data_IF_371216352684
#
_entry.id   IF_371216352684
#
_cell.length_a   1.000
_cell.length_b   1.000
_cell.length_c   1.000
_cell.angle_alpha   90.00
_cell.angle_beta   90.00
_cell.angle_gamma   90.00
#
_symmetry.space_group_name_H-M   'P 1'
#
loop_
_entity.id
_entity.type
_entity.pdbx_description
1 polymer ?
#
# COMPACT_ATOMS: atom_id res chain seq x y z
N UNK A 1 29.68 -13.39 -9.42
CA UNK A 1 30.47 -12.23 -9.90
C UNK A 1 29.87 -11.16 -10.36
N UNK A 2 29.76 -11.20 -11.57
CA UNK A 2 28.75 -10.14 -12.62
C UNK A 2 27.83 -9.34 -11.84
N UNK A 3 26.73 -10.70 -11.34
CA UNK A 3 25.53 -9.50 -10.74
C UNK A 3 26.22 -9.14 -9.39
N UNK A 4 26.90 -9.70 -8.95
CA UNK A 4 27.07 -8.85 -7.43
C UNK A 4 27.91 -7.93 -7.41
N UNK A 5 28.69 -7.69 -8.53
CA UNK A 5 29.54 -5.85 -8.80
C UNK A 5 28.39 -5.04 -9.57
N UNK A 6 27.54 -5.74 -10.52
CA UNK A 6 26.89 -4.71 -11.17
C UNK A 6 25.60 -4.59 -10.79
N UNK A 7 25.10 -5.02 -9.83
CA UNK A 7 23.95 -4.32 -8.98
C UNK A 7 23.76 -4.84 -7.86
N UNK A 8 22.68 -3.88 -7.16
CA UNK A 8 22.16 -4.12 -5.78
C UNK A 8 21.44 -5.86 -5.60
N UNK A 9 21.23 -6.41 -6.39
CA UNK A 9 20.47 -7.97 -5.65
C UNK A 9 21.54 -8.29 -4.28
N UNK A 10 20.66 -8.89 -3.89
CA UNK A 10 20.67 -10.01 -2.82
C UNK A 10 20.49 -11.40 -4.23
N UNK A 11 21.42 -12.73 -3.59
CA UNK A 11 21.69 -13.20 -4.66
C UNK A 11 21.09 -15.25 -3.38
N UNK A 12 20.54 -15.75 -4.14
CA UNK A 12 20.54 -17.11 -3.88
C UNK A 12 20.65 -17.92 -4.67
N UNK A 13 21.78 -18.69 -4.47
CA UNK A 13 22.11 -19.57 -5.42
C UNK A 13 21.54 -21.12 -4.75
N UNK A 14 20.65 -21.86 -5.41
CA UNK A 14 20.76 -23.37 -5.65
C UNK A 14 22.07 -24.06 -6.00
N UNK A 15 21.97 -24.96 -5.62
CA UNK A 15 23.54 -25.77 -6.57
C UNK A 15 23.17 -27.30 -5.42
N UNK A 16 23.52 -28.52 -6.51
CA UNK A 16 23.11 -29.65 -6.42
C UNK A 16 24.34 -30.10 -5.37
N UNK A 17 25.70 -29.86 -6.07
CA UNK A 17 26.90 -30.78 -5.75
C UNK A 17 27.01 -29.75 -4.27
N UNK A 18 27.61 -30.53 -3.58
CA UNK A 18 28.04 -30.22 -2.12
C UNK A 18 29.23 -29.53 -1.88
N UNK A 19 29.83 -29.92 -2.89
CA UNK A 19 31.70 -29.28 -3.13
C UNK A 19 31.25 -27.84 -3.81
N UNK A 20 30.65 -27.93 -4.62
CA UNK A 20 30.18 -26.51 -5.10
C UNK A 20 30.36 -25.66 -4.09
N UNK A 21 28.88 -26.26 -3.39
CA UNK A 21 28.21 -25.12 -2.17
C UNK A 21 29.38 -24.96 -1.22
N UNK A 22 30.12 -26.04 -0.95
CA UNK A 22 31.68 -25.38 0.35
C UNK A 22 31.93 -24.81 -0.71
N UNK A 23 32.94 -24.98 -1.58
CA UNK A 23 33.37 -23.46 -2.45
C UNK A 23 32.93 -21.95 -2.45
N UNK A 24 31.64 -22.24 -3.20
CA UNK A 24 30.84 -21.07 -2.91
C UNK A 24 30.38 -20.09 -1.54
N UNK A 25 30.52 -21.07 -0.57
CA UNK A 25 30.08 -20.28 0.80
C UNK A 25 31.86 -20.24 1.25
N UNK A 26 32.96 -20.79 1.35
CA UNK A 26 34.19 -20.35 1.80
C UNK A 26 34.85 -19.32 0.61
N UNK A 27 34.27 -18.97 -0.72
CA UNK A 27 34.64 -17.64 -1.28
C UNK A 27 34.13 -16.94 -0.91
N UNK A 28 33.17 -16.92 -1.15
CA UNK A 28 32.26 -15.45 -1.02
C UNK A 28 32.39 -15.00 0.41
N UNK A 29 32.41 -16.13 1.49
CA UNK A 29 32.96 -15.57 3.06
C UNK A 29 34.22 -14.72 3.03
N UNK A 30 35.29 -15.37 2.16
CA UNK A 30 36.62 -14.73 2.39
C UNK A 30 36.47 -13.60 1.87
N UNK A 31 35.29 -12.69 0.72
CA UNK A 31 35.45 -11.67 0.03
C UNK A 31 34.11 -10.72 1.15
N UNK A 32 34.17 -11.57 2.22
CA UNK A 32 32.82 -10.43 3.29
C UNK A 32 31.69 -10.03 2.71
N UNK A 33 31.62 -11.19 1.39
CA UNK A 33 29.84 -10.71 0.90
C UNK A 33 28.70 -12.06 0.89
N UNK A 34 29.36 -13.30 1.98
CA UNK A 34 28.32 -14.42 2.20
C UNK A 34 27.56 -13.89 3.68
N UNK A 35 25.97 -14.22 3.56
CA UNK A 35 25.35 -13.90 4.57
C UNK A 35 24.47 -12.29 4.08
N UNK A 36 25.36 -11.37 3.81
CA UNK A 36 24.86 -10.07 3.17
C UNK A 36 24.18 -10.10 1.81
N UNK A 37 25.52 -10.03 0.83
CA UNK A 37 25.14 -9.89 -0.59
C UNK A 37 24.57 -11.43 -1.23
N UNK A 38 25.15 -12.87 -1.08
CA UNK A 38 25.13 -13.81 -1.42
C UNK A 38 24.92 -14.46 -0.37
N UNK A 39 23.98 -15.85 -0.30
CA UNK A 39 23.78 -16.89 0.29
C UNK A 39 23.55 -18.49 -0.84
N UNK A 40 24.38 -19.65 -0.75
CA UNK A 40 24.58 -20.60 -1.21
C UNK A 40 23.55 -22.09 -0.42
N UNK A 41 22.77 -22.63 -1.08
CA UNK A 41 21.93 -23.43 -0.56
C UNK A 41 22.18 -24.62 -1.44
N UNK A 42 22.33 -26.06 -0.73
CA UNK A 42 22.58 -27.10 -1.51
C UNK A 42 20.57 -27.68 -2.25
N UNK A 43 20.72 -28.24 -3.01
CA UNK A 43 18.97 -28.37 -3.39
C UNK A 43 19.45 -28.28 -5.04
N UNK A 44 18.05 -28.85 -5.25
CA UNK A 44 17.37 -28.47 -6.88
C UNK A 44 16.60 -27.84 -6.25
N UNK A 45 15.60 -27.37 -7.46
CA UNK A 45 14.64 -26.56 -7.57
C UNK A 45 13.59 -26.79 -6.69
N UNK A 46 13.31 -28.81 -6.96
CA UNK A 46 12.24 -29.74 -6.02
C UNK A 46 12.23 -29.50 -4.61
N UNK A 47 13.77 -29.61 -4.01
CA UNK A 47 14.35 -29.89 -2.69
C UNK A 47 14.57 -28.52 -1.88
N UNK A 48 14.89 -27.58 -2.78
CA UNK A 48 14.82 -26.34 -2.05
C UNK A 48 13.41 -25.65 -1.46
N UNK A 49 12.54 -25.67 -1.96
CA UNK A 49 11.43 -25.20 -1.32
C UNK A 49 11.21 -23.64 -1.34
N UNK A 50 11.68 -22.98 -2.32
CA UNK A 50 11.36 -21.26 -2.29
C UNK A 50 10.43 -21.33 -1.54
N UNK A 51 10.15 -20.25 -1.25
CA UNK A 51 9.34 -18.97 -0.64
C UNK A 51 8.63 -18.57 -1.65
N UNK A 52 7.62 -18.50 -1.14
CA UNK A 52 6.96 -17.94 -2.43
C UNK A 52 6.96 -16.39 -2.69
N UNK A 53 7.27 -16.27 -3.75
CA UNK A 53 7.14 -14.76 -4.75
C UNK A 53 8.46 -13.96 -4.22
N UNK A 54 9.50 -14.66 -4.03
CA UNK A 54 10.80 -14.19 -3.50
C UNK A 54 11.55 -13.54 -4.16
N UNK A 55 11.51 -14.12 -5.44
CA UNK A 55 12.46 -13.73 -6.75
C UNK A 55 11.71 -12.45 -7.79
N UNK A 56 12.40 -11.72 -7.75
CA UNK A 56 12.61 -10.83 -8.91
C UNK A 56 12.59 -11.24 -10.18
N UNK A 57 13.67 -11.86 -10.01
CA UNK A 57 14.84 -12.51 -10.83
C UNK A 57 15.03 -13.52 -10.41
N UNK A 58 14.81 -14.87 -11.39
CA UNK A 58 15.37 -15.96 -11.20
C UNK A 58 16.15 -16.35 -12.56
N UNK A 59 17.03 -16.85 -12.39
CA UNK A 59 18.68 -17.09 -13.73
C UNK A 59 18.65 -18.71 -13.50
N UNK A 60 18.10 -19.37 -14.66
CA UNK A 60 18.44 -20.56 -14.93
C UNK A 60 19.56 -20.69 -16.10
N UNK A 61 20.62 -21.92 -15.37
CA UNK A 61 21.54 -22.23 -16.81
C UNK A 61 20.61 -22.85 -17.98
N UNK A 62 21.49 -22.86 -19.21
CA UNK A 62 21.29 -23.15 -20.56
C UNK A 62 20.35 -24.55 -20.48
N UNK A 63 21.53 -25.25 -19.71
CA UNK A 63 22.00 -26.85 -19.88
C UNK A 63 20.46 -27.34 -18.16
N UNK A 64 19.97 -26.96 -17.90
CA UNK A 64 18.93 -27.24 -16.78
C UNK A 64 17.72 -26.72 -17.82
N UNK A 65 17.39 -25.68 -18.48
CA UNK A 65 16.40 -25.13 -19.14
C UNK A 65 16.38 -26.31 -20.17
N UNK A 66 17.33 -27.07 -20.94
CA UNK A 66 16.72 -28.03 -21.83
C UNK A 66 16.45 -29.27 -20.84
N UNK A 67 16.83 -29.81 -20.12
CA UNK A 67 15.60 -30.62 -18.84
C UNK A 67 14.54 -30.23 -18.25
N UNK A 68 14.66 -28.81 -18.00
CA UNK A 68 13.14 -28.55 -17.19
C UNK A 68 12.23 -29.29 -17.82
N UNK A 69 11.25 -29.69 -16.99
CA UNK A 69 9.65 -29.95 -17.12
C UNK A 69 9.18 -29.16 -17.06
N UNK A 70 7.62 -29.17 -16.92
CA UNK A 70 5.96 -28.33 -16.20
C UNK A 70 6.59 -28.56 -14.74
N UNK A 71 6.50 -29.42 -14.30
CA UNK A 71 6.35 -29.48 -12.89
C UNK A 71 7.65 -28.40 -12.07
N UNK A 72 8.78 -28.90 -12.24
CA UNK A 72 9.78 -27.80 -12.15
C UNK A 72 9.75 -26.25 -12.45
N UNK A 73 8.81 -26.27 -13.59
CA UNK A 73 8.53 -24.73 -13.98
C UNK A 73 7.36 -24.31 -13.23
N UNK A 74 6.78 -24.92 -12.80
CA UNK A 74 5.76 -24.47 -11.84
C UNK A 74 6.35 -23.95 -10.31
N UNK A 75 7.70 -25.27 -9.60
CA UNK A 75 7.78 -24.69 -8.44
C UNK A 75 8.98 -23.64 -8.68
N UNK A 76 9.80 -23.59 -9.72
CA UNK A 76 10.28 -22.11 -9.98
C UNK A 76 9.27 -21.02 -9.65
N UNK A 77 8.77 -21.13 -10.59
CA UNK A 77 7.62 -20.32 -11.03
C UNK A 77 7.04 -19.37 -9.66
N UNK A 78 6.54 -20.27 -8.99
CA UNK A 78 5.93 -19.88 -7.91
C UNK A 78 6.68 -18.79 -6.72
N UNK A 79 8.06 -19.11 -6.73
CA UNK A 79 8.88 -18.00 -6.48
C UNK A 79 9.34 -16.64 -6.64
N UNK A 80 8.41 -16.46 -8.20
CA UNK A 80 8.60 -15.37 -9.13
C UNK A 80 7.90 -14.68 -8.63
N UNK A 81 7.86 -13.31 -8.39
CA UNK A 81 7.39 -12.24 -7.54
C UNK A 81 5.97 -11.88 -8.72
N UNK A 82 4.78 -11.50 -8.44
CA UNK A 82 3.87 -10.52 -9.17
C UNK A 82 4.19 -9.20 -9.25
N UNK A 83 3.51 -8.78 -10.43
CA UNK A 83 4.34 -7.11 -10.97
C UNK A 83 5.43 -7.11 -11.46
N UNK A 84 5.55 -8.45 -12.41
CA UNK A 84 7.14 -7.80 -13.02
C UNK A 84 8.07 -9.23 -12.57
N UNK A 85 8.15 -9.69 -11.67
CA UNK A 85 9.41 -10.79 -11.62
C UNK A 85 9.49 -11.46 -12.89
N UNK A 86 10.50 -12.28 -12.96
CA UNK A 86 11.14 -12.89 -14.10
C UNK A 86 11.62 -13.95 -13.97
N UNK A 87 11.58 -14.66 -14.66
CA UNK A 87 12.74 -16.30 -14.96
C UNK A 87 13.67 -15.74 -16.32
N UNK A 88 14.78 -15.39 -16.42
CA UNK A 88 15.70 -15.25 -17.09
C UNK A 88 16.81 -16.65 -17.30
N UNK A 89 16.52 -16.79 -19.45
CA UNK A 89 17.35 -18.12 -19.48
C UNK A 89 18.46 -17.14 -20.43
N UNK A 90 19.68 -17.66 -20.19
CA UNK A 90 20.96 -17.02 -21.58
C UNK A 90 21.11 -17.76 -22.28
N UNK A 91 19.91 -17.97 -23.47
CA UNK A 91 21.22 -18.58 -25.02
C UNK A 91 19.32 -18.39 -25.44
N UNK A 92 19.80 -17.45 -26.72
CA UNK A 92 18.75 -17.75 -27.95
C UNK A 92 19.20 -19.11 -28.87
N UNK A 93 17.87 -19.98 -28.49
CA UNK A 93 17.78 -20.62 -29.56
C UNK A 93 16.36 -21.47 -29.52
N UNK A 94 15.70 -21.71 -31.00
CA UNK A 94 14.77 -21.79 -31.92
C UNK A 94 14.27 -22.71 -31.26
N UNK A 95 14.66 -24.10 -30.94
CA UNK A 95 14.17 -25.18 -30.13
C UNK A 95 13.76 -25.09 -28.64
N UNK A 96 14.83 -24.19 -28.29
CA UNK A 96 14.54 -23.82 -26.96
C UNK A 96 13.23 -23.18 -26.45
N UNK A 97 12.89 -21.92 -27.52
CA UNK A 97 12.10 -21.47 -27.53
C UNK A 97 10.40 -22.10 -27.49
N UNK A 98 10.63 -23.02 -28.47
CA UNK A 98 9.72 -24.04 -28.84
C UNK A 98 9.16 -24.71 -27.52
N UNK A 99 10.28 -24.97 -27.37
CA UNK A 99 9.95 -25.98 -26.38
C UNK A 99 9.27 -25.43 -24.59
N UNK A 100 9.52 -23.99 -24.19
CA UNK A 100 9.46 -23.11 -23.52
C UNK A 100 8.36 -22.71 -23.66
N UNK A 101 7.81 -22.63 -24.88
CA UNK A 101 6.16 -21.81 -25.26
C UNK A 101 5.30 -23.10 -24.87
N UNK A 102 5.65 -23.95 -25.42
CA UNK A 102 4.61 -25.27 -24.88
C UNK A 102 4.88 -25.80 -23.26
N UNK A 103 5.87 -25.34 -22.67
CA UNK A 103 5.82 -25.40 -21.15
C UNK A 103 4.82 -24.50 -20.23
N UNK A 104 5.26 -23.27 -20.71
CA UNK A 104 4.28 -21.86 -20.42
C UNK A 104 2.53 -22.61 -20.38
N UNK A 105 2.85 -23.60 -21.84
CA UNK A 105 0.99 -23.15 -22.11
C UNK A 105 0.72 -24.59 -20.92
N UNK A 106 1.48 -25.57 -20.74
CA UNK A 106 1.26 -27.24 -20.52
C UNK A 106 1.54 -26.66 -18.65
N UNK A 107 2.11 -25.90 -18.22
CA UNK A 107 1.89 -25.86 -16.82
C UNK A 107 0.84 -24.81 -15.99
N UNK A 108 -0.31 -23.94 -16.82
CA UNK A 108 -1.10 -23.08 -16.30
C UNK A 108 -0.81 -22.20 -15.70
N UNK A 109 0.42 -21.48 -15.94
CA UNK A 109 1.24 -20.41 -14.98
C UNK A 109 0.58 -18.82 -15.28
N UNK A 110 -0.01 -19.16 -14.01
CA UNK A 110 -0.92 -17.18 -14.09
C UNK A 110 -0.04 -16.13 -14.04
N UNK A 111 -0.77 -15.43 -15.08
CA UNK A 111 -0.04 -14.65 -15.59
C UNK A 111 1.06 -14.88 -16.14
N UNK A 112 1.91 -15.39 -16.76
CA UNK A 112 3.00 -15.79 -17.19
C UNK A 112 3.18 -15.11 -18.92
N UNK A 113 3.97 -14.42 -19.17
CA UNK A 113 4.26 -14.10 -20.44
C UNK A 113 5.60 -14.73 -20.90
N UNK A 114 5.80 -15.22 -21.87
CA UNK A 114 7.16 -15.75 -22.54
C UNK A 114 7.47 -14.36 -23.45
N UNK A 115 8.71 -13.71 -23.45
CA UNK A 115 8.92 -13.04 -24.20
C UNK A 115 10.98 -13.67 -24.77
N UNK A 116 10.87 -13.50 -26.07
CA UNK A 116 12.19 -13.95 -26.26
C UNK A 116 13.05 -12.87 -26.99
N UNK A 117 14.86 -12.55 -26.86
CA UNK A 117 14.96 -11.85 -27.10
C UNK A 117 16.20 -11.83 -28.05
N UNK A 118 16.95 -11.78 -28.68
CA UNK A 118 18.57 -11.98 -28.94
C UNK A 118 19.43 -12.74 -28.09
N UNK A 119 18.85 -12.60 -26.51
CA UNK A 119 20.04 -12.79 -25.64
C UNK A 119 19.53 -14.22 -24.90
N UNK A 120 18.49 -14.16 -25.56
CA UNK A 120 17.65 -15.22 -24.35
C UNK A 120 16.10 -15.52 -24.33
N UNK A 121 15.39 -15.81 -23.29
CA UNK A 121 14.32 -16.27 -23.23
C UNK A 121 13.90 -15.61 -21.65
N UNK A 122 13.14 -14.50 -21.65
CA UNK A 122 12.41 -13.96 -20.07
C UNK A 122 10.73 -14.46 -20.62
N UNK A 123 10.48 -15.26 -19.18
CA UNK A 123 9.51 -15.79 -18.38
C UNK A 123 8.86 -14.99 -17.24
N UNK A 124 7.91 -13.55 -17.59
CA UNK A 124 7.90 -12.37 -16.62
C UNK A 124 6.42 -13.02 -16.17
N UNK A 125 5.82 -12.82 -14.93
CA UNK A 125 4.77 -12.68 -13.99
C UNK A 125 4.34 -11.24 -13.97
N UNK A 126 2.90 -11.18 -14.93
CA UNK A 126 2.93 -9.85 -15.18
C UNK A 126 1.51 -9.79 -14.10
N UNK A 127 1.65 -8.10 -13.42
CA UNK A 127 0.22 -7.51 -12.74
C UNK A 127 -0.15 -8.48 -11.59
N UNK A 128 -1.48 -7.77 -11.07
CA UNK A 128 -2.40 -8.49 -10.28
C UNK A 128 -2.34 -10.66 -10.35
N UNK A 129 -2.54 -10.84 -9.32
CA UNK A 129 -2.59 -12.58 -9.28
C UNK A 129 -4.13 -12.53 -9.51
N UNK A 130 -4.95 -13.62 -10.48
CA UNK A 130 -5.98 -13.70 -10.14
C UNK A 130 -7.02 -14.30 -9.09
N UNK A 131 -7.98 -14.14 -8.84
CA UNK A 131 -8.48 -13.82 -8.23
C UNK A 131 -8.28 -12.71 -6.49
N UNK A 132 -7.14 -11.90 -6.67
CA UNK A 132 -6.68 -11.11 -5.66
C UNK A 132 -7.27 -9.97 -5.76
N UNK A 133 -7.90 -9.22 -4.80
CA UNK A 133 -8.41 -7.72 -4.50
C UNK A 133 -7.44 -7.13 -3.64
N UNK A 134 -7.59 -6.20 -4.18
CA UNK A 134 -6.91 -4.37 -3.45
C UNK A 134 -7.42 -4.34 -2.46
N UNK A 135 -7.09 -2.90 -1.68
CA UNK A 135 -7.54 -2.31 -0.01
C UNK A 135 -7.30 -1.02 -0.42
N UNK A 136 -8.15 -0.06 -0.45
CA UNK A 136 -7.90 1.38 -1.06
C UNK A 136 -8.48 2.26 -0.07
N UNK A 137 -9.46 1.73 0.49
CA UNK A 137 -9.79 3.04 1.42
C UNK A 137 -10.01 2.03 2.99
N UNK A 138 -10.11 3.27 3.88
CA UNK A 138 -10.46 2.60 5.29
C UNK A 138 -11.02 1.94 5.64
N UNK A 139 -12.34 1.10 5.13
CA UNK A 139 -13.15 0.40 5.20
C UNK A 139 -13.34 -0.86 3.67
N UNK A 140 -11.97 -0.82 2.99
CA UNK A 140 -12.19 -1.79 2.04
C UNK A 140 -12.27 -0.85 0.61
N UNK A 141 -13.25 -0.25 0.41
CA UNK A 141 -13.08 0.55 -0.87
C UNK A 141 -13.81 1.81 -0.68
N UNK A 142 -14.61 2.51 -1.59
CA UNK A 142 -15.30 4.16 -1.66
C UNK A 142 -16.66 3.34 -1.02
N UNK A 143 -17.28 2.16 -1.05
CA UNK A 143 -18.38 1.59 -0.41
C UNK A 143 -18.25 1.71 0.72
N UNK A 144 -17.32 1.52 1.51
CA UNK A 144 -17.19 1.15 3.03
C UNK A 144 -17.67 -0.16 3.43
N UNK A 145 -17.17 -1.12 2.43
CA UNK A 145 -18.05 -2.23 2.40
C UNK A 145 -17.57 -3.24 3.73
N UNK A 146 -16.03 -2.96 3.94
CA UNK A 146 -15.58 -3.50 5.18
C UNK A 146 -15.46 -5.41 4.90
N UNK A 147 -15.09 -5.03 3.26
CA UNK A 147 -15.11 -6.96 3.41
C UNK A 147 -13.67 -7.12 1.90
N UNK A 148 -13.14 -7.64 2.07
CA UNK A 148 -12.16 -7.93 0.74
C UNK A 148 -13.11 -8.92 -0.13
N UNK A 149 -12.62 -9.19 -1.30
CA UNK A 149 -13.07 -9.65 -2.42
C UNK A 149 -12.01 -10.84 -3.03
N UNK A 150 -10.99 -10.70 -1.83
CA UNK A 150 -10.39 -11.71 -2.46
C UNK A 150 -10.69 -13.20 -2.14
N UNK A 151 -10.37 -14.14 -3.38
CA UNK A 151 -10.64 -15.63 -3.04
C UNK A 151 -9.45 -16.52 -3.26
N UNK A 152 -8.16 -16.05 -2.99
CA UNK A 152 -6.96 -16.93 -2.97
C UNK A 152 -6.87 -17.01 -1.56
N UNK A 153 -6.65 -16.46 -0.60
CA UNK A 153 -6.44 -17.04 0.53
C UNK A 153 -6.99 -18.12 0.90
N UNK A 154 -6.59 -19.30 1.47
CA UNK A 154 -7.28 -20.39 1.77
C UNK A 154 -6.22 -21.05 3.40
N UNK A 155 -7.24 -21.57 4.13
CA UNK A 155 -6.04 -22.23 5.00
C UNK A 155 -5.25 -23.76 4.48
N UNK A 156 -4.33 -24.20 5.26
CA UNK A 156 -3.82 -23.15 6.37
C UNK A 156 -2.84 -21.88 6.03
N UNK A 157 -2.88 -21.11 6.63
CA UNK A 157 -1.76 -19.69 6.67
C UNK A 157 -0.62 -20.05 6.79
N UNK A 158 0.59 -19.10 6.04
CA UNK A 158 1.95 -19.03 6.64
C UNK A 158 2.11 -17.95 6.20
N UNK A 159 3.22 -17.76 6.88
CA UNK A 159 3.90 -16.14 6.91
C UNK A 159 5.15 -16.49 6.00
N UNK A 160 4.35 -15.36 4.71
CA UNK A 160 4.83 -14.97 3.61
C UNK A 160 6.07 -14.01 3.55
N UNK A 161 5.89 -13.06 4.33
CA UNK A 161 6.88 -11.77 4.70
C UNK A 161 6.44 -11.21 6.61
N UNK A 162 7.78 -10.79 6.84
CA UNK A 162 7.66 -10.43 8.39
C UNK A 162 8.45 -8.86 8.04
N UNK A 163 8.23 -7.55 8.54
CA UNK A 163 8.72 -6.68 8.74
C UNK A 163 10.17 -6.30 9.44
N UNK A 164 10.91 -6.13 8.71
CA UNK A 164 12.37 -5.18 9.68
C UNK A 164 11.99 -5.10 11.70
N UNK A 165 13.30 -4.83 12.17
CA UNK A 165 12.89 -4.14 13.46
C UNK A 165 12.38 -2.74 13.35
N UNK A 166 12.68 -1.99 12.66
CA UNK A 166 12.30 -0.74 12.36
C UNK A 166 10.78 -0.26 12.40
N UNK A 167 10.25 -0.30 13.16
CA UNK A 167 8.95 0.73 13.50
C UNK A 167 8.28 2.42 13.33
N UNK A 168 9.59 3.01 12.80
CA UNK A 168 10.17 4.43 12.51
C UNK A 168 9.53 5.06 12.10
N UNK A 169 8.94 4.17 10.38
CA UNK A 169 7.59 4.66 9.61
C UNK A 169 6.31 4.28 9.71
N UNK A 170 6.00 4.15 10.93
CA UNK A 170 4.39 3.86 11.41
C UNK A 170 3.87 4.81 12.06
N UNK A 171 2.89 4.96 12.26
CA UNK A 171 2.04 5.33 13.14
C UNK A 171 1.59 4.61 14.02
N UNK A 172 1.71 5.12 15.61
CA UNK A 172 1.03 4.22 16.58
C UNK A 172 -0.33 3.55 16.65
N UNK A 173 0.35 2.33 17.43
CA UNK A 173 -1.08 1.75 17.26
C UNK A 173 -2.53 2.07 17.68
N UNK A 174 -2.14 3.04 19.36
CA UNK A 174 -3.13 3.19 19.77
C UNK A 174 -3.94 4.22 19.46
N UNK A 175 -3.00 5.10 18.40
CA UNK A 175 -3.56 6.06 17.83
C UNK A 175 -4.74 5.80 16.77
N UNK A 176 -4.93 4.48 16.20
CA UNK A 176 -5.98 4.44 15.30
C UNK A 176 -5.46 5.32 13.83
N UNK A 177 -4.49 4.71 13.49
CA UNK A 177 -4.37 5.90 12.41
C UNK A 177 -4.63 5.21 11.00
N UNK A 178 -5.07 5.23 9.57
CA UNK A 178 -5.32 5.17 8.54
C UNK A 178 -4.27 3.34 8.69
N UNK A 179 -5.33 2.70 7.71
CA UNK A 179 -5.17 1.21 7.35
C UNK A 179 -4.21 1.41 6.43
N UNK A 180 -3.34 0.58 6.17
CA UNK A 180 -2.70 0.02 5.21
C UNK A 180 -3.54 0.11 3.68
N UNK A 181 -3.38 0.84 2.63
CA UNK A 181 -3.66 0.99 1.36
C UNK A 181 -2.91 -0.50 0.71
N UNK A 182 -3.73 -1.36 -0.06
CA UNK A 182 -2.84 -2.19 -0.89
C UNK A 182 -3.34 -2.10 -2.38
N UNK A 183 -2.27 -1.80 -2.97
CA UNK A 183 -2.78 -1.38 -4.94
C UNK A 183 -1.91 -2.03 -5.31
N UNK A 184 -2.14 -2.40 -6.84
CA UNK A 184 -0.89 -1.81 -7.63
C UNK A 184 0.69 -3.37 -7.24
N UNK A 185 -0.09 -4.25 -6.55
CA UNK A 185 1.45 -4.76 -5.75
C UNK A 185 2.19 -4.33 -4.81
N UNK A 186 1.88 -2.90 -4.03
CA UNK A 186 1.87 -2.42 -3.27
C UNK A 186 1.42 -2.12 -2.06
N UNK A 187 2.21 -1.94 -0.60
CA UNK A 187 1.41 -1.33 0.31
C UNK A 187 2.26 0.04 1.27
N UNK A 188 1.09 0.54 1.31
CA UNK A 188 1.34 2.21 1.53
C UNK A 188 1.01 2.32 2.97
N UNK A 189 1.84 2.99 3.67
CA UNK A 189 1.81 2.91 5.24
C UNK A 189 2.24 4.09 5.53
N UNK A 190 1.55 4.79 6.23
CA UNK A 190 1.89 6.43 7.03
C UNK A 190 2.89 6.10 8.40
N UNK A 191 3.22 7.02 8.76
CA UNK A 191 4.10 7.54 10.05
C UNK A 191 3.89 8.36 10.39
N UNK A 192 4.43 8.95 11.46
CA UNK A 192 4.09 10.37 11.68
C UNK A 192 4.17 11.56 11.24
N UNK A 193 5.68 11.30 10.12
CA UNK A 193 5.43 12.39 9.76
C UNK A 193 6.18 11.75 7.85
N UNK A 194 5.48 10.57 7.41
CA UNK A 194 6.31 9.92 6.28
C UNK A 194 5.28 9.35 5.88
N UNK A 195 5.28 8.75 4.25
CA UNK A 195 4.47 7.87 3.58
C UNK A 195 5.75 7.25 3.37
N UNK A 196 4.85 5.62 3.30
CA UNK A 196 6.09 4.82 2.16
C UNK A 196 5.73 3.86 1.63
N UNK A 197 6.28 3.58 0.34
CA UNK A 197 5.69 1.80 -0.05
C UNK A 197 6.41 0.90 0.06
N UNK A 198 5.86 -0.24 0.53
CA UNK A 198 6.54 -1.58 0.19
C UNK A 198 5.34 -2.37 -0.67
N UNK A 199 6.43 -3.69 -1.45
CA UNK A 199 6.45 -4.96 -2.05
C UNK A 199 5.36 -5.18 -1.21
N UNK A 200 4.08 -5.99 -1.60
CA UNK A 200 3.14 -6.34 -0.63
C UNK A 200 4.04 -7.81 -0.93
N UNK A 201 4.51 -8.37 -1.93
CA UNK A 201 4.84 -9.97 -1.77
C UNK A 201 6.48 -10.07 -0.97
N UNK A 202 6.36 -9.45 -1.25
CA UNK A 202 8.47 -8.86 -0.62
C UNK A 202 8.48 -8.42 0.53
N UNK A 203 8.22 -8.11 0.99
CA UNK A 203 8.13 -6.76 2.33
C UNK A 203 8.95 -5.63 2.12
N UNK A 204 9.87 -5.67 0.56
CA UNK A 204 11.02 -4.67 0.53
C UNK A 204 10.37 -3.32 0.05
N UNK A 205 11.08 -2.63 1.37
CA UNK A 205 10.56 -0.82 1.13
C UNK A 205 11.09 -0.51 -0.19
N UNK A 206 10.11 0.28 -0.96
CA UNK A 206 10.48 0.62 -2.44
C UNK A 206 10.71 1.93 -1.96
N UNK A 207 10.45 2.36 -1.26
CA UNK A 207 10.19 3.86 -1.37
C UNK A 207 9.85 4.15 0.24
N UNK A 208 10.53 5.20 1.02
CA UNK A 208 10.17 5.83 2.47
C UNK A 208 10.54 7.53 2.00
N UNK A 209 8.85 8.52 2.20
CA UNK A 209 9.17 9.98 2.16
C UNK A 209 8.49 10.69 3.14
N UNK A 210 9.95 11.36 3.99
CA UNK A 210 9.60 12.42 5.11
C UNK A 210 8.55 13.50 4.31
N UNK A 211 8.10 14.09 5.40
CA UNK A 211 7.26 15.43 5.54
C UNK A 211 8.06 16.29 6.82
N UNK A 212 7.51 17.62 6.65
CA UNK A 212 7.92 18.21 7.85
C UNK A 212 6.85 18.26 8.46
N UNK A 213 5.28 18.19 8.17
CA UNK A 213 4.45 18.23 9.14
C UNK A 213 3.36 17.62 8.30
N UNK A 214 2.86 16.54 8.46
CA UNK A 214 1.34 15.90 7.76
C UNK A 214 0.10 16.43 8.03
N UNK A 215 0.53 17.05 9.59
CA UNK A 215 -0.95 18.18 10.01
C UNK A 215 -1.66 16.48 11.32
N UNK A 216 -1.13 15.67 11.40
CA UNK A 216 -1.79 14.45 11.81
C UNK A 216 -1.47 14.77 13.16
N UNK A 217 -0.70 15.60 13.89
CA UNK A 217 -0.68 15.66 15.61
C UNK A 217 -2.33 15.92 15.95
N UNK A 218 -2.71 15.11 17.07
CA UNK A 218 -3.67 15.38 17.74
C UNK A 218 -4.75 14.49 16.90
N UNK A 219 -4.79 14.06 15.77
CA UNK A 219 -5.79 13.31 15.38
C UNK A 219 -4.92 11.85 14.80
N UNK A 220 -3.72 11.11 14.65
CA UNK A 220 -3.11 9.94 14.61
C UNK A 220 -2.09 9.51 16.19
N UNK A 221 -1.85 10.73 16.30
CA UNK A 221 -1.09 10.58 17.53
C UNK A 221 -1.07 11.84 17.94
N UNK A 222 -0.61 12.13 20.00
CA UNK A 222 -0.54 13.09 20.07
C UNK A 222 0.45 13.36 21.34
N UNK A 223 0.14 14.18 22.37
CA UNK A 223 1.02 14.80 23.29
C UNK A 223 1.31 13.56 24.33
N UNK A 224 0.61 12.25 24.47
CA UNK A 224 0.76 10.90 25.35
C UNK A 224 1.22 10.02 24.53
N UNK A 225 2.11 10.39 22.97
CA UNK A 225 3.12 9.35 22.59
C UNK A 225 4.36 8.80 23.74
N UNK A 226 5.25 8.10 23.58
CA UNK A 226 6.03 7.84 24.29
C UNK A 226 7.31 7.25 23.52
N UNK A 227 8.28 7.55 22.42
CA UNK A 227 9.06 6.53 22.10
C UNK A 227 10.33 5.91 22.74
N UNK A 228 9.28 4.84 23.06
CA UNK A 228 9.78 3.51 24.24
C UNK A 228 9.93 2.41 23.61
N UNK A 229 10.78 2.46 22.25
CA UNK A 229 10.52 1.27 21.27
C UNK A 229 10.73 -0.68 22.39
N UNK A 230 11.36 -0.31 23.71
CA UNK A 230 11.76 -1.40 24.57
C UNK A 230 11.03 -1.81 25.72
N UNK A 231 9.91 -1.03 25.76
CA UNK A 231 8.96 -0.92 26.42
C UNK A 231 7.63 -1.69 26.37
N UNK A 232 7.12 -2.69 26.98
CA UNK A 232 6.18 -3.30 26.80
C UNK A 232 4.31 -2.66 27.47
N UNK A 233 4.84 -1.23 27.86
CA UNK A 233 4.12 -0.72 28.12
C UNK A 233 3.11 0.09 26.72
N UNK A 234 2.14 0.84 27.00
CA UNK A 234 1.31 1.42 25.70
C UNK A 234 2.66 2.29 25.47
N UNK A 235 2.80 2.80 24.09
CA UNK A 235 3.59 4.11 23.89
C UNK A 235 2.46 5.33 23.46
N UNK A 236 1.68 5.30 23.27
CA UNK A 236 0.40 5.80 23.64
C UNK A 236 -1.18 5.96 24.07
N UNK A 237 -1.54 6.55 24.39
CA UNK A 237 -2.93 6.43 25.23
C UNK A 237 -4.21 6.40 23.71
N UNK A 238 -4.98 5.90 24.07
CA UNK A 238 -6.17 5.32 23.14
C UNK A 238 -6.80 7.08 22.46
N UNK A 239 -6.73 6.83 21.24
CA UNK A 239 -7.65 8.09 20.84
C UNK A 239 -8.63 7.71 19.54
N UNK A 240 -9.41 8.03 19.39
CA UNK A 240 -10.23 8.39 17.77
C UNK A 240 -9.26 7.82 16.43
N UNK A 241 -8.15 8.57 16.06
CA UNK A 241 -7.74 8.40 14.92
C UNK A 241 -8.31 8.43 13.50
N UNK A 242 -8.34 7.66 12.61
CA UNK A 242 -9.25 7.75 11.70
C UNK A 242 -10.23 6.72 12.02
N UNK A 243 -10.87 6.40 12.93
CA UNK A 243 -11.89 6.16 13.22
C UNK A 243 -13.06 7.01 13.17
N UNK A 244 -12.26 8.28 14.18
CA UNK A 244 -13.33 9.82 13.87
C UNK A 244 -12.41 10.39 11.98
N UNK A 245 -11.85 10.42 12.32
CA UNK A 245 -11.19 11.83 11.34
C UNK A 245 -11.20 10.64 9.50
N UNK A 246 -11.47 9.50 9.31
CA UNK A 246 -10.98 8.82 7.91
C UNK A 246 -9.25 9.19 7.60
N UNK A 247 -9.60 7.91 6.81
CA UNK A 247 -7.57 8.80 6.57
C UNK A 247 -7.41 9.58 5.73
N UNK A 248 -5.99 10.25 5.57
CA UNK A 248 -5.86 12.14 4.84
C UNK A 248 -4.84 10.83 3.66
N UNK A 249 -4.74 10.04 3.61
CA UNK A 249 -4.17 9.85 1.94
C UNK A 249 -5.44 8.82 1.25
N UNK A 250 -5.18 8.29 0.19
CA UNK A 250 -5.76 7.05 -0.66
C UNK A 250 -4.42 7.17 -1.58
N UNK A 251 -4.21 5.73 -2.28
CA UNK A 251 -3.63 5.07 -3.16
C UNK A 251 -4.57 4.50 -4.43
N UNK A 252 -4.35 4.50 -5.37
CA UNK A 252 -4.35 4.09 -6.63
C UNK A 252 -3.76 3.53 -7.33
N UNK A 253 -3.30 2.80 -8.62
CA UNK A 253 -2.17 1.97 -9.45
C UNK A 253 -1.11 3.02 -9.78
N UNK A 254 -1.64 4.12 -10.01
CA UNK A 254 -1.17 5.00 -10.77
C UNK A 254 -0.45 6.30 -10.00
N UNK A 255 -1.28 6.81 -9.30
CA UNK A 255 -0.86 7.95 -8.37
C UNK A 255 -1.62 7.69 -6.36
N UNK A 256 -0.95 8.33 -6.13
CA UNK A 256 -0.74 8.31 -4.42
C UNK A 256 -1.34 9.96 -4.07
N UNK A 257 -2.41 10.06 -3.34
CA UNK A 257 -3.07 11.39 -2.87
C UNK A 257 -2.96 11.66 -1.79
N UNK A 258 -2.44 12.51 -1.28
CA UNK A 258 -2.44 12.76 0.32
C UNK A 258 -2.85 14.22 0.86
N UNK A 259 -3.57 14.32 1.32
CA UNK A 259 -4.36 15.53 2.30
C UNK A 259 -3.40 16.03 2.87
N UNK A 260 -2.75 17.29 2.86
CA UNK A 260 -2.34 18.35 4.22
C UNK A 260 -2.92 19.31 4.17
N UNK A 261 -3.53 20.13 4.78
CA UNK A 261 -4.28 21.16 5.18
C UNK A 261 -4.75 21.32 3.96
N UNK A 262 -4.90 22.60 3.21
CA UNK A 262 -5.84 22.88 2.11
C UNK A 262 -5.35 22.47 0.50
N UNK A 263 -4.42 21.62 1.14
CA UNK A 263 -4.05 20.87 -0.29
C UNK A 263 -3.65 19.17 -0.32
N UNK A 264 -4.18 19.17 -1.76
CA UNK A 264 -3.81 17.40 -2.02
C UNK A 264 -2.71 17.20 -1.98
N UNK A 265 -1.80 16.84 -1.79
CA UNK A 265 -0.23 16.35 -2.89
C UNK A 265 -0.39 15.02 -3.45
N UNK A 266 -0.68 15.12 -4.71
CA UNK A 266 -0.36 13.95 -6.40
C UNK A 266 0.92 13.53 -5.87
N UNK A 267 1.06 11.86 -5.31
CA UNK A 267 2.52 11.63 -5.07
C UNK A 267 2.75 10.61 -6.50
N UNK A 268 4.37 10.28 -6.67
CA UNK A 268 4.12 9.04 -7.73
C UNK A 268 4.42 7.68 -7.52
N UNK A 269 3.67 6.65 -7.78
CA UNK A 269 3.67 5.06 -6.94
C UNK A 269 4.78 4.46 -6.76
N UNK A 270 5.89 5.20 -7.60
CA UNK A 270 7.38 4.59 -7.45
C UNK A 270 8.37 4.98 -6.97
N UNK A 271 8.34 6.44 -6.41
CA UNK A 271 9.58 6.99 -5.72
C UNK A 271 8.74 7.96 -4.56
N UNK A 272 7.58 8.01 -4.98
CA UNK A 272 6.68 8.75 -3.21
C UNK A 272 7.24 10.80 -3.77
N UNK A 273 7.52 11.07 -5.43
CA UNK A 273 7.70 12.30 -5.52
C UNK A 273 6.58 12.79 -5.84
N UNK A 274 6.54 14.39 -5.78
CA UNK A 274 5.07 15.30 -5.50
C UNK A 274 4.89 15.55 -7.37
N UNK A 275 4.16 14.99 -7.70
CA UNK A 275 3.78 15.32 -9.33
C UNK A 275 3.46 16.23 -9.48
N UNK A 276 2.10 16.83 -8.62
CA UNK A 276 1.46 17.80 -8.61
C UNK A 276 1.03 17.85 -7.06
N UNK A 277 0.45 19.30 -7.23
CA UNK A 277 -0.74 19.75 -5.68
C UNK A 277 -1.95 20.13 -6.35
N UNK A 278 -3.32 19.46 -5.98
CA UNK A 278 -4.65 19.74 -6.10
C UNK A 278 -4.93 20.43 -4.58
N UNK A 279 -5.73 21.90 -4.90
CA UNK A 279 -5.74 22.75 -3.95
C UNK A 279 -7.04 23.05 -3.25
N UNK A 280 -7.49 23.27 -2.23
CA UNK A 280 -9.23 23.27 -2.18
C UNK A 280 -9.58 24.88 -2.58
N UNK A 281 -10.48 25.67 -3.47
CA UNK A 281 -10.57 26.80 -3.40
C UNK A 281 -10.37 27.95 -2.60
N UNK A 282 -10.65 27.69 -1.21
CA UNK A 282 -10.62 28.59 -0.36
C UNK A 282 -9.59 27.94 0.63
N UNK A 283 -8.13 28.72 0.86
CA UNK A 283 -6.76 28.40 1.51
C UNK A 283 -7.08 28.28 2.88
N UNK A 284 -8.39 28.96 3.48
CA UNK A 284 -8.29 28.81 4.92
C UNK A 284 -9.79 27.49 5.66
N UNK A 285 -10.00 27.07 4.66
CA UNK A 285 -10.47 25.61 4.71
C UNK A 285 -9.83 24.39 4.56
N UNK A 286 -9.79 22.92 5.66
CA UNK A 286 -8.37 22.01 5.52
C UNK A 286 -9.49 21.12 4.26
N UNK A 287 -9.01 20.11 3.94
CA UNK A 287 -8.87 19.04 2.91
C UNK A 287 -9.67 17.88 4.10
N UNK A 288 -10.87 17.82 4.43
CA UNK A 288 -11.44 17.09 5.82
C UNK A 288 -11.35 15.49 5.42
N UNK A 289 -11.99 15.23 4.33
CA UNK A 289 -12.39 14.14 3.82
C UNK A 289 -11.43 13.60 2.66
N UNK A 290 -10.94 12.36 2.44
CA UNK A 290 -10.67 12.16 1.14
C UNK A 290 -10.84 10.83 0.72
N UNK A 291 -10.97 10.90 -0.72
CA UNK A 291 -11.48 9.35 -1.44
C UNK A 291 -11.25 9.54 -3.00
N UNK A 292 -11.09 8.08 -3.49
CA UNK A 292 -11.19 8.30 -4.81
C UNK A 292 -12.48 6.98 -5.30
N UNK A 293 -13.49 7.77 -6.71
CA UNK A 293 -14.42 6.80 -7.37
C UNK A 293 -13.80 7.47 -8.46
N UNK A 294 -13.18 6.03 -9.16
CA UNK A 294 -12.93 6.36 -10.47
C UNK A 294 -12.08 7.04 -10.77
N UNK A 295 -11.75 8.06 -11.87
CA UNK A 295 -11.49 9.10 -11.51
C UNK A 295 -11.61 10.51 -11.17
N UNK A 296 -12.39 10.29 -10.16
CA UNK A 296 -12.87 11.67 -9.01
C UNK A 296 -12.18 11.31 -8.05
N UNK A 297 -11.58 12.26 -7.71
CA UNK A 297 -10.99 12.78 -6.50
C UNK A 297 -11.75 13.64 -6.00
N UNK A 298 -12.65 12.96 -4.35
CA UNK A 298 -13.29 13.34 -3.58
C UNK A 298 -13.06 14.35 -2.49
N UNK A 299 -13.03 15.64 -2.44
CA UNK A 299 -12.65 16.73 -1.03
C UNK A 299 -13.62 16.77 0.15
N UNK A 300 -13.64 16.36 1.35
CA UNK A 300 -14.57 17.17 2.22
C UNK A 300 -13.97 18.89 2.25
N UNK A 301 -14.70 19.44 1.90
CA UNK A 301 -14.35 21.15 2.01
C UNK A 301 -14.40 21.92 3.22
N UNK A 302 -13.54 21.63 3.99
CA UNK A 302 -13.56 22.39 5.45
C UNK A 302 -14.00 21.29 6.63
N UNK A 303 -13.32 21.08 8.01
CA UNK A 303 -14.13 20.45 8.63
C UNK A 303 -14.92 20.78 9.47
N UNK A 304 -15.78 19.85 10.01
CA UNK A 304 -17.00 20.69 10.48
C UNK A 304 -16.98 21.46 12.20
N UNK A 305 -15.72 21.50 12.74
CA UNK A 305 -15.62 22.25 13.73
C UNK A 305 -16.80 22.78 14.32
N UNK A 306 -17.52 21.41 15.16
CA UNK A 306 -18.60 22.19 15.86
C UNK A 306 -18.48 22.97 16.84
N UNK A 307 -17.47 22.30 17.49
CA UNK A 307 -17.31 23.24 19.12
C UNK A 307 -17.24 25.00 18.76
N UNK A 308 -16.34 25.01 17.66
CA UNK A 308 -16.15 26.56 17.67
C UNK A 308 -17.77 27.43 17.65
N UNK A 309 -18.70 26.63 16.90
CA UNK A 309 -20.00 27.46 17.09
C UNK A 309 -20.69 27.40 18.35
N UNK A 310 -20.11 27.14 19.20
CA UNK A 310 -19.92 27.73 21.36
C UNK A 310 -19.53 27.75 21.89
N UNK A 311 -18.14 28.27 21.09
CA UNK A 311 -17.10 29.04 21.80
C UNK A 311 -16.42 27.84 22.40
N UNK A 312 -16.46 26.57 22.03
CA UNK A 312 -15.31 25.75 22.93
C UNK A 312 -14.02 26.04 22.19
N UNK A 313 -13.06 26.24 23.13
CA UNK A 313 -11.77 25.99 22.92
C UNK A 313 -11.55 24.40 22.62
N UNK A 314 -10.16 24.12 21.72
CA UNK A 314 -9.26 23.02 21.51
C UNK A 314 -9.13 22.81 22.80
N UNK A 315 -8.76 21.58 23.10
CA UNK A 315 -7.68 20.65 24.09
C UNK A 315 -6.56 20.97 23.76
N UNK A 316 -5.61 20.44 24.85
CA UNK A 316 -4.09 20.47 24.53
C UNK A 316 -3.90 19.96 23.39
N UNK A 317 -4.03 19.01 22.50
CA UNK A 317 -4.00 18.05 21.76
C UNK A 317 -4.45 18.56 20.30
N UNK A 318 -5.40 19.61 20.73
CA UNK A 318 -6.29 20.12 19.43
C UNK A 318 -7.51 19.95 19.75
N UNK A 319 -8.58 20.10 18.14
CA UNK A 319 -9.52 20.09 18.72
C UNK A 319 -10.35 18.72 18.58
N UNK A 320 -11.46 18.75 19.25
CA UNK A 320 -12.36 17.36 19.65
C UNK A 320 -12.31 16.29 18.52
N UNK A 321 -12.57 14.87 18.51
CA UNK A 321 -12.35 14.31 17.05
C UNK A 321 -13.75 14.54 16.51
N UNK A 322 -15.08 14.83 17.62
CA UNK A 322 -16.28 15.15 16.69
C UNK A 322 -16.15 16.41 15.69
N UNK A 323 -15.46 16.94 15.72
CA UNK A 323 -15.21 18.32 14.81
C UNK A 323 -14.65 17.97 13.66
N UNK A 324 -13.58 17.37 13.16
CA UNK A 324 -12.60 16.44 12.64
C UNK A 324 -13.68 15.31 11.88
N UNK A 325 -14.83 14.74 12.44
CA UNK A 325 -15.60 13.56 11.43
C UNK A 325 -16.62 13.66 10.63
N UNK A 326 -16.62 15.50 10.23
CA UNK A 326 -17.47 15.33 8.88
C UNK A 326 -16.90 16.61 8.46
N UNK A 327 -17.33 17.02 7.13
CA UNK A 327 -16.93 18.39 6.29
C UNK A 327 -18.11 18.78 6.14
N UNK A 328 -18.06 20.32 5.91
CA UNK A 328 -19.14 21.64 5.50
C UNK A 328 -19.49 21.14 4.43
N UNK A 329 -19.01 20.61 3.31
CA UNK A 329 -19.31 20.28 2.09
C UNK A 329 -18.60 19.52 1.07
N UNK A 330 -18.41 18.63 0.13
CA UNK A 330 -18.05 17.91 -0.86
C UNK A 330 -17.73 19.07 -1.96
N UNK A 331 -16.25 18.46 -2.49
CA UNK A 331 -16.05 19.15 -3.48
C UNK A 331 -15.46 17.90 -4.54
N UNK A 332 -15.51 17.52 -5.83
CA UNK A 332 -15.02 16.51 -6.98
C UNK A 332 -14.07 17.26 -7.69
N UNK A 333 -13.01 16.98 -7.81
CA UNK A 333 -12.07 16.94 -8.81
C UNK A 333 -12.14 15.84 -9.88
N UNK A 334 -11.79 16.42 -11.49
CA UNK A 334 -11.38 15.13 -11.91
C UNK A 334 -9.88 15.08 -11.47
N UNK A 335 -9.61 13.61 -10.99
CA UNK A 335 -8.11 13.03 -9.99
C UNK A 335 -7.19 13.66 -10.93
N UNK A 336 -6.93 13.89 -12.61
CA UNK A 336 -5.31 13.57 -13.38
C UNK A 336 -5.41 14.98 -13.37
N UNK A 337 -6.32 15.57 -14.05
CA UNK A 337 -6.05 17.44 -14.19
C UNK A 337 -6.19 18.36 -12.93
N UNK A 338 -7.12 17.42 -11.59
CA UNK A 338 -7.37 18.72 -11.09
C UNK A 338 -8.49 19.90 -10.87
N UNK A 339 -9.44 19.52 -11.77
CA UNK A 339 -10.29 20.44 -12.39
C UNK A 339 -11.32 19.91 -11.69
N UNK A 340 -11.88 21.12 -11.36
CA UNK A 340 -13.25 21.18 -10.42
C UNK A 340 -14.68 20.74 -11.43
N UNK A 341 -15.22 19.29 -10.90
CA UNK A 341 -16.46 18.84 -11.59
C UNK A 341 -17.43 19.41 -11.00
N UNK A 342 -17.70 18.93 -9.72
CA UNK A 342 -18.56 19.95 -8.93
C UNK A 342 -18.50 20.30 -7.45
N UNK A 343 -19.09 21.13 -6.99
CA UNK A 343 -19.10 21.37 -5.60
C UNK A 343 -20.67 21.48 -4.88
N UNK A 344 -20.87 20.69 -3.73
CA UNK A 344 -21.76 20.82 -3.23
C UNK A 344 -21.87 21.18 -1.56
N UNK A 345 -22.29 22.52 -0.72
CA UNK A 345 -22.34 22.41 0.63
C UNK A 345 -22.59 21.38 1.66
N UNK A 346 -23.01 21.43 2.37
CA UNK A 346 -23.64 20.38 3.29
C UNK A 346 -24.91 21.77 4.59
N UNK A 347 -25.99 21.15 4.36
CA UNK A 347 -27.05 21.67 5.12
C UNK A 347 -26.33 21.25 6.77
N UNK A 348 -25.83 20.72 7.27
CA UNK A 348 -25.25 20.23 8.62
C UNK A 348 -24.19 20.11 8.28
N UNK A 349 -23.66 18.67 7.77
CA UNK A 349 -22.17 18.52 7.30
C UNK A 349 -22.19 17.07 7.09
N UNK A 350 -21.28 16.73 6.00
CA UNK A 350 -21.69 15.44 5.75
C UNK A 350 -20.70 14.31 6.50
N UNK A 351 -21.33 13.53 7.22
CA UNK A 351 -20.23 12.58 8.07
C UNK A 351 -19.09 11.61 7.39
N UNK A 352 -18.15 11.77 7.67
CA UNK A 352 -16.87 10.81 6.84
C UNK A 352 -17.38 9.59 6.31
N UNK A 353 -17.58 8.59 7.59
CA UNK A 353 -18.38 7.27 7.32
C UNK A 353 -19.16 6.95 6.40
N UNK A 354 -20.27 7.86 6.30
CA UNK A 354 -21.13 7.63 5.63
C UNK A 354 -21.05 8.60 4.17
N UNK A 355 -20.33 8.88 3.83
CA UNK A 355 -19.51 9.51 2.63
C UNK A 355 -19.21 7.81 1.27
N UNK A 356 -20.38 7.31 0.51
CA UNK A 356 -19.65 6.46 0.16
C UNK A 356 -20.02 6.41 -1.46
N UNK A 357 -19.48 5.46 -2.69
CA UNK A 357 -19.57 5.59 -4.18
C UNK A 357 -19.85 4.64 -4.07
N UNK A 358 -20.80 4.14 -5.46
CA UNK A 358 -21.11 2.77 -6.12
C UNK A 358 -22.21 2.68 -7.51
N UNK A 359 -21.91 2.30 -8.30
CA UNK A 359 -23.20 2.30 -9.42
C UNK A 359 -23.18 3.51 -10.05
N UNK A 360 -22.04 4.30 -10.34
CA UNK A 360 -22.01 6.04 -10.40
C UNK A 360 -23.07 6.68 -10.15
N UNK A 361 -22.73 6.26 -8.65
CA UNK A 361 -23.74 7.47 -7.52
C UNK A 361 -22.78 7.57 -6.09
N UNK A 362 -22.86 8.82 -5.79
CA UNK A 362 -22.05 9.37 -4.59
C UNK A 362 -23.24 9.61 -3.29
N UNK A 363 -23.20 8.68 -2.59
CA UNK A 363 -24.15 8.89 -1.15
C UNK A 363 -23.56 9.48 -0.42
N UNK A 364 -24.25 10.72 0.55
CA UNK A 364 -23.82 11.29 1.83
C UNK A 364 -25.26 11.21 2.68
N UNK A 365 -24.60 11.00 4.32
CA UNK A 365 -25.76 11.33 5.18
C UNK A 365 -25.26 12.84 5.90
N UNK A 366 -26.24 13.76 5.44
CA UNK A 366 -26.24 15.08 5.64
C UNK A 366 -26.72 15.89 6.88
N UNK A 367 -26.15 15.14 8.05
CA UNK A 367 -26.57 15.30 9.47
C UNK A 367 -25.15 16.05 10.50
N UNK A 368 -25.05 15.99 11.91
CA UNK A 368 -24.42 15.87 12.66
C UNK A 368 -23.92 14.75 13.65
N UNK A 369 -22.72 14.64 13.47
CA UNK A 369 -22.45 13.44 14.61
C UNK A 369 -22.92 13.30 16.22
N UNK A 370 -23.89 12.70 16.66
CA UNK A 370 -24.27 12.58 18.06
C UNK A 370 -23.97 13.61 18.83
N UNK A 371 -22.75 13.57 18.92
CA UNK A 371 -21.93 14.43 20.15
C UNK A 371 -22.32 15.71 20.21
N UNK A 372 -22.03 16.29 18.84
CA UNK A 372 -22.14 17.75 18.61
C UNK A 372 -23.65 17.77 18.28
N UNK A 373 -24.69 16.84 17.95
CA UNK A 373 -26.31 17.22 17.72
C UNK A 373 -26.67 17.46 19.27
N UNK A 374 -26.62 16.61 20.29
CA UNK A 374 -26.63 16.62 21.65
C UNK A 374 -26.37 18.20 22.13
N UNK A 375 -24.91 18.59 21.66
CA UNK A 375 -24.30 19.90 21.98
C UNK A 375 -25.00 20.90 22.05
N UNK A 376 -25.10 21.50 20.70
CA UNK A 376 -25.92 22.38 19.75
C UNK A 376 -27.37 22.15 20.11
N UNK A 377 -28.11 21.43 19.73
CA UNK A 377 -29.90 21.68 20.12
C UNK A 377 -29.93 22.19 21.85
N UNK A 378 -28.77 21.77 22.64
CA UNK A 378 -29.21 23.01 23.88
C UNK A 378 -28.63 24.27 23.61
N UNK A 379 -28.40 24.54 22.80
CA UNK A 379 -28.43 25.93 22.61
C UNK A 379 -29.21 26.31 21.31
N UNK A 380 -30.30 25.33 21.28
CA UNK A 380 -31.42 25.89 19.91
C UNK A 380 -30.73 25.92 18.56
N UNK A 381 -29.42 25.64 18.14
CA UNK A 381 -28.38 25.49 16.90
C UNK A 381 -29.31 24.52 16.13
N UNK A 382 -30.20 23.53 16.58
CA UNK A 382 -30.00 22.58 15.46
C UNK A 382 -31.53 22.13 15.14
N UNK A 383 -31.57 21.87 14.24
CA UNK A 383 -33.18 21.39 13.39
C UNK A 383 -32.65 19.89 12.78
N UNK A 384 -33.10 18.64 14.18
CA UNK A 384 -33.02 17.48 13.64
C UNK A 384 -33.66 17.24 12.27
N UNK A 385 -35.05 17.65 11.93
CA UNK A 385 -36.18 17.22 11.14
C UNK A 385 -35.38 17.36 9.80
N UNK A 386 -34.42 18.03 9.55
CA UNK A 386 -34.26 19.16 8.07
C UNK A 386 -32.82 17.69 7.71
N UNK A 387 -32.53 16.45 8.80
CA UNK A 387 -31.73 15.75 8.24
C UNK A 387 -31.90 14.97 6.91
N UNK A 388 -30.82 14.43 6.19
CA UNK A 388 -30.94 13.71 4.94
C UNK A 388 -30.35 13.01 4.22
#
# INVERSE_FOLDING_TARGET
>A
DALLLNSKLQLIVIEESRDRIARLRARYDALGLYGSRISAHQGTPDSYQAPQHIARLTLLSNAFAQSLNAEQLQQIYRSVRPYGGAIWIPAPGQNLSEKLNRLVQESDLARAQLKTTSNGHLISREGALPDSADWTHQYGDIANTVKSNDKRVKLPLGVLWFGGNTHEDILPRHGHGPPEQVIGGRTFLEGMNSLSARDVYTGQVLWRREFEDLGTFGIYFNSTYEDTPLSTQYNQRHIPGANARGTNYIATADEVYLAMQHECHVLDVKDGATKRIIKLPDSRKEWAFIAVYNDILLAGNGFGHFGKQVDEQPGKDGPAATDLSASQGLIAYDRHSGEILWQVDAIHSFLHNAIVAGKNRIYCLDKLPASAEKKLSRRGLVDPSKYR
#
